data_IF_305024895026
#
_entry.id   IF_305024895026
#
_cell.length_a   1.000
_cell.length_b   1.000
_cell.length_c   1.000
_cell.angle_alpha   90.00
_cell.angle_beta   90.00
_cell.angle_gamma   90.00
#
_symmetry.space_group_name_H-M   'P 1'
#
loop_
_entity.id
_entity.type
_entity.pdbx_description
1 polymer ?
#
# COMPACT_ATOMS: atom_id res chain seq x y z
N UNK A 1 -18.16 -2.07 -19.42
CA UNK A 1 -17.72 -3.31 -17.90
C UNK A 1 -18.31 -2.77 -16.52
N UNK A 2 -19.05 -3.43 -16.13
CA UNK A 2 -20.06 -3.02 -14.75
C UNK A 2 -18.62 -2.67 -14.08
N UNK A 3 -18.83 -1.78 -13.02
CA UNK A 3 -17.28 -2.13 -11.88
C UNK A 3 -17.66 -3.27 -10.79
N UNK A 4 -18.95 -3.77 -10.48
CA UNK A 4 -19.44 -4.26 -9.64
C UNK A 4 -19.00 -5.90 -10.20
N UNK A 5 -19.35 -6.53 -11.18
CA UNK A 5 -18.82 -7.49 -12.31
C UNK A 5 -17.37 -7.70 -12.27
N UNK A 6 -16.67 -6.28 -12.60
CA UNK A 6 -14.93 -6.12 -12.67
C UNK A 6 -14.46 -6.74 -10.90
N UNK A 7 -15.14 -5.99 -10.04
CA UNK A 7 -15.20 -6.45 -9.05
C UNK A 7 -15.19 -8.17 -8.06
N UNK A 8 -16.24 -9.04 -8.73
CA UNK A 8 -16.61 -10.05 -8.53
C UNK A 8 -15.28 -11.22 -9.16
N UNK A 9 -15.06 -10.61 -10.50
CA UNK A 9 -14.23 -11.31 -11.60
C UNK A 9 -12.92 -11.35 -11.18
N UNK A 10 -12.37 -11.31 -10.04
CA UNK A 10 -11.28 -11.21 -9.48
C UNK A 10 -10.02 -12.64 -9.91
N UNK A 11 -8.82 -12.85 -10.63
CA UNK A 11 -8.45 -14.09 -10.03
C UNK A 11 -7.74 -14.12 -8.30
N UNK A 12 -8.56 -14.47 -7.94
CA UNK A 12 -8.27 -14.85 -6.05
C UNK A 12 -7.16 -15.81 -5.97
N UNK A 13 -7.24 -17.01 -6.40
CA UNK A 13 -5.67 -17.89 -6.69
C UNK A 13 -4.53 -17.39 -6.97
N UNK A 14 -4.54 -16.18 -8.49
CA UNK A 14 -3.15 -15.57 -8.95
C UNK A 14 -2.91 -14.44 -7.77
N UNK A 15 -3.93 -13.45 -7.16
CA UNK A 15 -3.92 -13.06 -6.13
C UNK A 15 -2.99 -13.46 -4.79
N UNK A 16 -3.52 -14.28 -4.59
CA UNK A 16 -2.76 -15.28 -2.88
C UNK A 16 -2.05 -15.34 -3.25
N UNK A 17 -1.22 -16.15 -4.46
CA UNK A 17 0.24 -16.67 -4.79
C UNK A 17 0.68 -15.78 -4.57
N UNK A 18 0.49 -14.40 -6.06
CA UNK A 18 1.48 -12.86 -5.86
C UNK A 18 1.83 -12.54 -3.81
N UNK A 19 0.31 -12.80 -3.56
CA UNK A 19 0.85 -12.17 -1.73
C UNK A 19 1.77 -13.28 -1.53
N UNK A 20 1.58 -14.43 -1.47
CA UNK A 20 2.53 -15.33 -0.81
C UNK A 20 3.71 -14.58 -1.41
N UNK A 21 3.94 -14.92 -2.53
CA UNK A 21 5.62 -13.57 -3.17
C UNK A 21 6.02 -13.22 -2.27
N UNK A 22 5.16 -11.93 -2.43
CA UNK A 22 5.30 -10.66 -1.82
C UNK A 22 6.00 -11.11 -0.28
N UNK A 23 4.98 -11.79 0.01
CA UNK A 23 5.51 -12.26 1.87
C UNK A 23 7.08 -12.48 1.67
N UNK A 24 7.28 -13.24 1.04
CA UNK A 24 8.33 -14.06 0.75
C UNK A 24 9.43 -13.09 0.85
N UNK A 25 9.33 -12.01 -0.29
CA UNK A 25 10.59 -10.66 -0.18
C UNK A 25 10.60 -10.11 0.77
N UNK A 26 9.55 -9.64 1.45
CA UNK A 26 9.62 -8.76 3.02
C UNK A 26 10.22 -9.72 4.15
N UNK A 27 9.84 -10.79 3.87
CA UNK A 27 10.90 -12.04 5.35
C UNK A 27 12.39 -11.69 4.41
N UNK A 28 12.74 -11.88 3.25
CA UNK A 28 13.94 -11.75 2.76
C UNK A 28 14.60 -10.44 3.36
N UNK A 29 13.96 -9.15 3.32
CA UNK A 29 14.62 -7.84 3.29
C UNK A 29 14.66 -7.83 5.02
N UNK A 30 13.84 -9.08 6.03
CA UNK A 30 13.97 -8.93 7.38
C UNK A 30 14.77 -9.73 7.80
N UNK A 31 15.23 -10.74 7.39
CA UNK A 31 16.28 -11.67 7.25
C UNK A 31 18.00 -10.91 6.79
N UNK A 32 17.49 -10.11 5.76
CA UNK A 32 18.76 -9.06 5.52
C UNK A 32 18.98 -7.82 6.92
N UNK A 33 18.60 -8.06 7.76
CA UNK A 33 18.17 -7.42 9.13
C UNK A 33 17.54 -5.76 9.07
N UNK A 34 17.03 -5.71 8.03
CA UNK A 34 15.78 -4.66 7.81
C UNK A 34 14.45 -4.65 8.92
N UNK A 35 14.37 -3.64 9.62
CA UNK A 35 12.99 -4.35 10.31
C UNK A 35 12.00 -4.19 9.73
N UNK A 36 10.72 -4.61 10.26
CA UNK A 36 9.94 -4.30 9.13
C UNK A 36 8.28 -3.29 9.22
N UNK A 37 8.82 -2.45 10.22
CA UNK A 37 8.64 -0.90 10.42
C UNK A 37 9.39 -0.07 9.23
N UNK A 38 10.39 -0.52 8.78
CA UNK A 38 11.65 0.22 7.60
C UNK A 38 11.14 -0.55 6.33
N UNK A 39 10.26 -1.08 6.25
CA UNK A 39 9.63 -1.85 4.94
C UNK A 39 8.30 -1.38 4.25
N UNK A 40 8.35 -0.78 2.97
CA UNK A 40 7.64 0.45 2.37
C UNK A 40 7.02 -0.78 1.45
N UNK A 41 5.50 -1.05 1.26
CA UNK A 41 4.73 -2.00 0.17
C UNK A 41 3.91 -0.88 -1.08
N UNK A 42 4.06 -1.12 -1.96
CA UNK A 42 3.54 0.03 -2.62
C UNK A 42 3.82 -0.33 -3.92
N UNK A 43 2.90 0.31 -4.63
CA UNK A 43 2.41 -0.10 -6.21
C UNK A 43 1.55 0.77 -7.28
N UNK A 44 1.71 0.69 -8.59
CA UNK A 44 0.87 1.34 -9.67
C UNK A 44 -0.02 0.79 -10.19
N UNK A 45 -1.85 1.07 -10.11
CA UNK A 45 -2.16 -0.13 -10.66
C UNK A 45 -2.59 -1.52 -10.08
N UNK A 46 -2.03 -2.37 -11.07
CA UNK A 46 -2.28 -3.58 -10.57
C UNK A 46 -1.25 -4.19 -8.94
N UNK A 47 -0.14 -3.19 -9.39
CA UNK A 47 0.95 -3.45 -8.45
C UNK A 47 0.38 -2.49 -6.77
N UNK A 48 -0.37 -1.84 -7.23
CA UNK A 48 -1.31 -1.18 -5.94
C UNK A 48 -2.10 -1.49 -5.34
N UNK A 49 -3.14 -2.63 -6.31
CA UNK A 49 -3.65 -3.63 -5.71
C UNK A 49 -3.03 -4.56 -4.72
N UNK A 50 -1.97 -5.25 -5.27
CA UNK A 50 -1.38 -5.91 -5.03
C UNK A 50 -0.91 -5.65 -3.74
N UNK A 51 -0.34 -4.33 -3.23
CA UNK A 51 0.31 -3.58 -2.41
C UNK A 51 -0.65 -3.61 -0.90
N UNK A 52 -2.13 -3.02 -1.40
CA UNK A 52 -2.44 -3.05 -0.37
C UNK A 52 -3.43 -4.85 0.02
N UNK A 53 -3.30 -5.28 -0.97
CA UNK A 53 -3.93 -6.49 -0.71
C UNK A 53 -2.82 -7.59 0.40
N UNK A 54 -1.75 -7.20 0.57
CA UNK A 54 -0.38 -7.98 1.21
C UNK A 54 0.31 -6.81 2.09
N UNK A 55 0.00 -5.86 2.47
CA UNK A 55 0.28 -5.27 3.06
C UNK A 55 -0.72 -4.45 4.34
N UNK A 56 -1.86 -5.35 4.62
CA UNK A 56 -3.12 -4.75 4.84
C UNK A 56 -3.34 -6.01 5.69
N UNK A 57 -2.85 -7.39 5.06
CA UNK A 57 -3.14 -8.49 5.88
C UNK A 57 -1.52 -9.17 6.20
N UNK A 58 -0.28 -8.47 5.91
CA UNK A 58 0.66 -8.90 6.53
C UNK A 58 0.58 -9.23 8.15
N UNK A 59 1.43 -9.96 8.39
CA UNK A 59 1.36 -10.18 10.38
C UNK A 59 2.49 -9.26 10.76
N UNK A 60 3.37 -8.61 10.06
CA UNK A 60 4.65 -7.41 10.99
C UNK A 60 3.76 -6.37 10.77
N UNK A 61 4.24 -5.57 11.28
CA UNK A 61 3.92 -4.22 11.61
C UNK A 61 4.63 -3.24 10.48
N UNK A 62 4.70 -2.81 9.43
CA UNK A 62 5.31 -2.30 8.48
C UNK A 62 5.19 -0.64 8.47
N UNK A 63 6.15 -0.21 7.10
CA UNK A 63 6.21 1.40 7.69
C UNK A 63 5.31 1.84 7.09
N UNK A 64 4.64 1.55 6.10
CA UNK A 64 3.85 2.58 5.51
C UNK A 64 3.57 1.29 4.14
N UNK A 65 1.84 1.71 3.54
CA UNK A 65 1.48 1.53 1.94
C UNK A 65 1.31 2.34 1.21
N UNK A 66 1.55 2.11 -0.24
CA UNK A 66 1.29 3.59 -1.17
C UNK A 66 0.48 2.56 -2.05
N UNK A 67 -0.11 3.30 -2.59
CA UNK A 67 -0.63 2.58 -3.58
C UNK A 67 -1.63 4.05 -4.70
N UNK A 68 -1.40 3.81 -5.90
CA UNK A 68 -1.21 4.69 -7.57
C UNK A 68 -1.93 4.15 -8.37
N UNK A 69 -3.27 5.02 -8.61
CA UNK A 69 -4.21 4.15 -9.78
C UNK A 69 -4.43 3.03 -9.82
N UNK A 70 -5.26 2.28 -8.74
CA UNK A 70 -5.71 0.88 -8.16
C UNK A 70 -7.45 0.86 -7.89
N UNK A 71 -7.21 -0.13 -6.91
CA UNK A 71 -8.55 -0.49 -6.44
C UNK A 71 -7.79 -1.64 -5.07
N UNK A 72 -8.97 -1.54 -3.91
CA UNK A 72 -8.20 -2.83 -3.38
C UNK A 72 -9.25 -4.24 -3.58
N UNK A 73 -8.52 -5.15 -3.87
CA UNK A 73 -8.94 -6.06 -4.41
C UNK A 73 -9.35 -6.95 -3.12
N UNK A 74 -10.49 -8.04 -3.74
CA UNK A 74 -10.64 -9.05 -2.91
C UNK A 74 -11.65 -8.32 -1.43
N UNK A 75 -12.14 -6.86 -1.78
CA UNK A 75 -12.56 -6.32 -0.57
C UNK A 75 -13.74 -7.07 0.12
N UNK A 76 -14.47 -7.97 -0.26
CA UNK A 76 -15.55 -9.02 0.60
C UNK A 76 -15.19 -9.78 0.84
N UNK A 77 -13.44 -10.24 0.76
CA UNK A 77 -12.91 -11.41 1.77
C UNK A 77 -11.54 -10.64 2.78
N UNK A 78 -11.38 -9.80 2.30
CA UNK A 78 -9.94 -8.84 3.04
C UNK A 78 -10.07 -8.76 4.41
N UNK A 79 -11.59 -8.99 4.88
CA UNK A 79 -11.09 -8.95 6.74
C UNK A 79 -11.32 -10.05 7.02
N UNK A 80 -11.59 -11.20 6.30
CA UNK A 80 -11.11 -12.51 6.56
C UNK A 80 -9.71 -12.71 6.84
N UNK A 81 -8.90 -12.18 6.09
CA UNK A 81 -7.46 -12.44 5.54
C UNK A 81 -6.71 -11.63 6.48
N UNK A 82 -7.59 -10.61 7.52
CA UNK A 82 -6.69 -9.74 8.50
C UNK A 82 -6.09 -10.69 9.86
N UNK A 83 -5.01 -10.62 10.00
CA UNK A 83 -4.72 -11.07 11.59
C UNK A 83 -4.96 -11.04 12.63
N UNK A 84 -5.14 -11.73 13.66
CA UNK A 84 -6.18 -11.09 14.55
C UNK A 84 -5.40 -9.60 15.46
N UNK A 85 -4.16 -9.80 15.43
CA UNK A 85 -3.48 -9.01 15.94
C UNK A 85 -3.75 -7.63 15.19
N UNK A 86 -3.88 -7.60 14.15
CA UNK A 86 -4.13 -6.85 13.07
C UNK A 86 -3.08 -5.75 13.19
N UNK A 87 -1.42 -5.63 12.98
CA UNK A 87 -0.93 -4.99 13.38
C UNK A 87 -0.68 -3.62 12.46
N UNK A 88 -0.96 -4.10 11.19
CA UNK A 88 -1.38 -3.01 9.86
C UNK A 88 -2.27 -1.92 10.17
N UNK A 89 -3.40 -1.96 11.05
CA UNK A 89 -4.47 -1.00 10.90
C UNK A 89 -4.20 0.40 11.34
N UNK A 90 -3.49 0.97 12.21
CA UNK A 90 -2.54 1.76 12.54
C UNK A 90 -1.54 2.44 11.35
N UNK A 91 -1.49 1.68 10.64
CA UNK A 91 -0.02 2.01 9.83
C UNK A 91 -0.64 3.00 8.79
N UNK A 92 -0.04 4.09 8.25
CA UNK A 92 0.08 5.55 7.25
C UNK A 92 -0.44 4.53 6.03
N UNK A 93 -1.65 5.09 5.29
CA UNK A 93 -2.03 4.54 3.79
C UNK A 93 -2.03 5.68 3.04
N UNK A 94 -0.96 6.00 1.86
CA UNK A 94 -0.81 7.06 0.75
C UNK A 94 -1.49 6.38 -0.52
N UNK A 95 -2.99 6.93 -0.72
CA UNK A 95 -3.46 6.24 -2.04
C UNK A 95 -3.92 7.69 -2.81
N UNK A 96 -3.74 7.41 -4.26
CA UNK A 96 -3.11 8.49 -4.91
C UNK A 96 -4.37 8.04 -6.50
N UNK A 97 -5.08 9.35 -7.24
CA UNK A 97 -5.93 8.70 -8.41
C UNK A 97 -5.64 10.07 -9.05
N UNK A 98 -5.73 9.53 -10.16
CA UNK A 98 -6.13 10.75 -11.81
C UNK A 98 -7.49 10.63 -11.79
N UNK A 99 -8.58 11.99 -11.61
CA UNK A 99 -10.01 12.16 -11.81
C UNK A 99 -10.50 11.55 -12.82
N UNK A 100 -9.73 11.47 -14.06
CA UNK A 100 -9.92 11.46 -15.79
C UNK A 100 -9.45 9.92 -15.96
N UNK A 101 -8.93 9.14 -15.07
CA UNK A 101 -8.39 7.51 -15.09
C UNK A 101 -9.60 6.44 -15.77
N UNK A 102 -9.66 6.42 -16.86
CA UNK A 102 -10.84 5.43 -17.94
C UNK A 102 -10.46 4.11 -17.43
N UNK A 103 -8.89 3.67 -17.40
CA UNK A 103 -8.56 1.90 -17.17
C UNK A 103 -8.76 1.27 -15.37
N UNK A 104 -8.64 2.34 -14.62
CA UNK A 104 -9.09 1.83 -13.37
C UNK A 104 -9.96 3.36 -13.02
N UNK A 105 -11.05 3.22 -13.46
CA UNK A 105 -11.81 4.02 -12.88
C UNK A 105 -12.04 4.90 -11.66
N UNK A 106 -11.49 6.28 -11.86
CA UNK A 106 -11.36 7.26 -10.14
C UNK A 106 -12.59 6.66 -9.44
N UNK A 107 -13.97 6.15 -9.65
CA UNK A 107 -14.39 5.37 -8.79
C UNK A 107 -13.85 4.31 -7.94
N UNK A 108 -13.75 3.18 -8.47
CA UNK A 108 -12.55 2.36 -7.98
C UNK A 108 -12.13 3.11 -6.63
N UNK A 109 -10.70 3.95 -7.22
CA UNK A 109 -10.07 4.38 -5.97
C UNK A 109 -10.67 4.93 -5.33
N UNK A 110 -11.65 5.51 -5.12
CA UNK A 110 -12.81 6.63 -4.01
C UNK A 110 -13.19 5.38 -3.36
N UNK A 111 -13.75 4.29 -3.69
CA UNK A 111 -14.81 3.19 -3.32
C UNK A 111 -13.63 2.35 -2.58
N UNK A 112 -12.21 2.08 -2.63
CA UNK A 112 -11.21 1.75 -2.35
C UNK A 112 -10.45 2.44 -0.98
N UNK A 113 -10.75 3.64 -1.20
CA UNK A 113 -9.79 4.86 -0.39
C UNK A 113 -11.47 4.98 1.03
N UNK A 114 -12.24 5.11 0.46
CA UNK A 114 -13.86 4.30 1.53
C UNK A 114 -13.69 3.42 2.32
N UNK A 115 -13.79 1.89 1.64
CA UNK A 115 -13.21 0.91 2.25
C UNK A 115 -12.59 0.48 3.42
N UNK A 116 -10.89 1.34 3.37
CA UNK A 116 -9.89 1.19 3.75
C UNK A 116 -9.88 2.28 4.97
N UNK A 117 -10.76 3.38 4.61
CA UNK A 117 -11.52 4.17 5.95
C UNK A 117 -12.65 3.57 7.48
N UNK A 118 -13.27 2.77 6.26
CA UNK A 118 -14.59 1.96 7.14
C UNK A 118 -13.69 0.49 7.53
N UNK A 119 -12.52 0.41 7.30
CA UNK A 119 -11.55 -0.42 7.90
C UNK A 119 -11.14 -0.31 9.47
N UNK A 120 -10.93 1.62 9.32
CA UNK A 120 -10.45 2.55 10.38
C UNK A 120 -9.14 2.67 10.15
N UNK A 121 -8.72 2.35 9.22
CA UNK A 121 -7.39 2.80 8.44
C UNK A 121 -6.87 4.50 8.75
N UNK A 122 -5.27 4.57 8.73
CA UNK A 122 -5.07 5.93 8.14
C UNK A 122 -4.74 6.21 6.81
N UNK A 123 -6.44 6.85 6.35
CA UNK A 123 -5.73 7.12 4.96
C UNK A 123 -5.76 7.95 3.82
N UNK A 124 -4.71 8.85 3.79
CA UNK A 124 -4.24 10.11 2.78
C UNK A 124 -4.76 9.69 1.30
N UNK A 125 -6.03 9.93 1.23
CA UNK A 125 -6.83 9.94 -0.38
C UNK A 125 -6.41 10.95 -1.15
N UNK A 126 -5.42 11.45 -2.13
CA UNK A 126 -4.78 12.56 -2.97
C UNK A 126 -5.83 12.31 -4.44
N UNK A 127 -6.52 13.26 -5.35
CA UNK A 127 -7.41 13.28 -6.38
C UNK A 127 -6.13 14.36 -7.23
N UNK A 128 -5.91 13.28 -8.75
CA UNK A 128 -5.14 14.61 -9.37
C UNK A 128 -5.74 15.12 -10.82
N UNK A 129 -6.17 16.35 -10.51
CA UNK A 129 -6.98 16.84 -11.82
C UNK A 129 -6.41 16.15 -12.91
N UNK A 130 -7.11 16.24 -14.38
CA UNK A 130 -6.64 16.24 -15.46
C UNK A 130 -5.73 14.67 -15.87
N UNK A 131 -5.67 14.38 -14.94
CA UNK A 131 -4.77 12.97 -14.78
C UNK A 131 -5.78 11.31 -14.72
N UNK A 132 -5.16 11.19 -16.26
CA UNK A 132 -5.59 9.87 -16.22
C UNK A 132 -4.64 8.90 -16.17
N UNK A 133 -4.30 7.77 -16.46
CA UNK A 133 -3.77 6.45 -15.91
C UNK A 133 -2.37 6.26 -16.48
N UNK A 134 -2.20 7.11 -15.54
CA UNK A 134 0.03 7.53 -15.65
C UNK A 134 0.43 8.63 -14.16
N UNK A 135 1.58 8.17 -13.87
CA UNK A 135 2.22 9.44 -13.65
C UNK A 135 2.30 10.78 -13.80
N UNK A 136 2.55 11.25 -12.72
CA UNK A 136 3.11 12.72 -12.92
C UNK A 136 3.92 13.17 -11.63
N UNK A 137 4.75 14.60 -12.01
CA UNK A 137 5.61 14.87 -10.97
C UNK A 137 5.25 15.13 -9.65
N UNK A 138 3.65 15.86 -9.78
CA UNK A 138 3.23 16.49 -8.61
C UNK A 138 2.82 14.82 -7.94
N UNK A 139 2.35 14.31 -8.20
CA UNK A 139 2.22 12.59 -7.80
C UNK A 139 3.21 11.87 -6.93
N UNK A 140 4.78 12.16 -7.97
CA UNK A 140 5.54 11.36 -7.30
C UNK A 140 6.53 12.10 -6.25
N UNK A 141 6.13 13.65 -6.22
CA UNK A 141 6.69 14.46 -4.76
C UNK A 141 5.62 14.41 -3.93
N UNK A 142 4.41 13.95 -4.21
CA UNK A 142 3.56 13.89 -3.24
C UNK A 142 3.38 12.77 -2.40
N UNK A 143 3.91 11.49 -3.22
CA UNK A 143 4.45 10.11 -2.65
C UNK A 143 6.14 10.43 -1.92
N UNK A 144 6.95 11.03 -2.46
CA UNK A 144 8.05 11.57 -1.59
C UNK A 144 8.15 11.77 -0.46
N UNK A 145 7.58 12.94 -0.33
CA UNK A 145 6.84 13.87 1.04
C UNK A 145 6.19 12.63 1.99
N UNK A 146 5.38 11.75 1.22
CA UNK A 146 4.93 10.41 2.10
C UNK A 146 5.45 9.84 2.56
N UNK A 147 6.90 9.30 1.92
CA UNK A 147 7.91 8.07 2.33
C UNK A 147 8.45 8.94 3.31
N UNK A 148 9.36 10.21 2.97
CA UNK A 148 10.45 10.85 4.18
C UNK A 148 9.75 10.55 5.25
N UNK A 149 8.22 10.73 5.38
CA UNK A 149 7.59 11.16 6.77
C UNK A 149 7.48 9.49 7.55
N UNK A 150 7.17 8.53 7.16
CA UNK A 150 7.20 7.55 7.54
C UNK A 150 8.36 6.40 8.06
N UNK A 151 9.87 7.15 6.71
CA UNK A 151 10.99 6.61 7.10
C UNK A 151 11.94 7.50 7.47
N UNK A 152 11.77 8.24 8.21
CA UNK A 152 12.76 9.42 8.53
C UNK A 152 14.08 8.38 9.02
N UNK A 153 15.83 9.30 8.40
CA UNK A 153 16.71 8.94 8.92
C UNK A 153 17.23 7.86 10.03
N UNK A 154 17.80 6.87 9.83
CA UNK A 154 18.20 6.53 11.19
C UNK A 154 19.56 7.15 11.57
N UNK A 155 19.24 7.85 13.04
CA UNK A 155 20.27 8.33 13.24
C UNK A 155 21.81 7.46 13.37
N UNK A 156 22.63 7.52 13.03
CA UNK A 156 23.98 6.87 13.18
C UNK A 156 24.38 7.30 14.49
N UNK A 157 23.81 6.23 15.34
CA UNK A 157 24.99 6.37 16.80
C UNK A 157 26.22 6.42 16.89
N UNK A 158 26.70 8.03 17.19
CA UNK A 158 27.59 8.59 17.67
C UNK A 158 28.63 7.28 17.70
N UNK A 159 30.02 6.96 16.81
CA UNK A 159 30.84 6.34 17.38
C UNK A 159 31.52 6.67 18.35
N UNK A 160 31.19 5.54 19.64
CA UNK A 160 31.66 6.48 20.84
C UNK A 160 33.35 6.31 20.76
N UNK A 161 34.28 7.43 21.13
CA UNK A 161 35.08 7.42 20.74
C UNK A 161 36.52 6.57 21.50
N UNK A 162 36.79 5.55 21.19
CA UNK A 162 37.85 4.65 21.29
C UNK A 162 38.96 5.27 22.36
N UNK A 163 38.18 4.74 23.84
CA UNK A 163 39.37 5.09 24.96
C UNK A 163 40.23 6.30 25.00
N UNK A 164 40.21 6.96 26.00
CA UNK A 164 41.46 7.86 26.76
C UNK A 164 41.31 6.90 28.19
#
# INVERSE_FOLDING_TARGET
MDLDEFMKNQDEAGMLKSRGYFNRLIKEEMDAGIPPSRIVMGGFSQGGAMALLTGITHPEKLGGIFALSCYTPLSNKLKDMLPESWPNKNVPVFVAHGDIDQVVRFELGQRSAQFLKDLGMNVDFRKYPDLGHAGRPDVTSDLAKYIRSILPPVEKKAQRPNGA
#
